data_IF_946770924927
#
_entry.id   IF_946770924927
#
_cell.length_a   1.000
_cell.length_b   1.000
_cell.length_c   1.000
_cell.angle_alpha   90.00
_cell.angle_beta   90.00
_cell.angle_gamma   90.00
#
_symmetry.space_group_name_H-M   'P 1'
#
loop_
_entity.id
_entity.type
_entity.pdbx_description
1 polymer ?
#
# COMPACT_ATOMS: atom_id res chain seq x y z
N UNK A 1 -14.16 -6.28 43.84
CA UNK A 1 -12.69 -5.67 43.35
C UNK A 1 -12.23 -6.68 42.40
N UNK A 2 -12.91 -7.23 41.58
CA UNK A 2 -12.37 -7.81 40.38
C UNK A 2 -13.29 -7.11 39.25
N UNK A 3 -14.48 -6.28 39.65
CA UNK A 3 -14.72 -5.08 38.59
C UNK A 3 -13.88 -4.04 37.57
N UNK A 4 -13.12 -3.25 39.18
CA UNK A 4 -12.11 -2.30 38.63
C UNK A 4 -11.15 -2.49 37.56
N UNK A 5 -10.73 -4.22 38.05
CA UNK A 5 -9.60 -5.03 37.37
C UNK A 5 -10.22 -4.99 35.72
N UNK A 6 -11.18 -5.07 35.36
CA UNK A 6 -11.85 -5.90 34.01
C UNK A 6 -11.82 -4.71 32.96
N UNK A 7 -12.29 -3.46 33.67
CA UNK A 7 -11.99 -2.58 33.46
C UNK A 7 -10.91 -1.78 32.63
N UNK A 8 -10.29 -1.71 33.63
CA UNK A 8 -8.94 -1.02 33.23
C UNK A 8 -8.14 -2.28 32.13
N UNK A 9 -8.35 -3.16 31.98
CA UNK A 9 -7.76 -4.30 31.35
C UNK A 9 -8.84 -4.48 30.00
N UNK A 10 -10.02 -3.50 29.91
CA UNK A 10 -9.95 -3.55 28.20
C UNK A 10 -9.76 -1.91 27.91
N UNK A 11 -9.12 -1.46 28.43
CA UNK A 11 -8.91 -0.13 28.19
C UNK A 11 -6.99 0.53 27.67
N UNK A 12 -6.30 -0.82 27.55
CA UNK A 12 -5.10 -0.68 27.04
C UNK A 12 -4.76 -1.66 26.27
N UNK A 13 -5.40 -2.14 24.87
CA UNK A 13 -4.92 -2.75 24.23
C UNK A 13 -3.63 -2.27 23.59
N UNK A 14 -2.21 -3.17 24.03
CA UNK A 14 -1.27 -2.89 23.68
C UNK A 14 -0.79 -2.95 22.40
N UNK A 15 -1.26 -1.46 21.76
CA UNK A 15 -0.82 -1.04 20.51
C UNK A 15 0.60 -1.23 20.09
N UNK A 16 1.49 -2.61 19.74
CA UNK A 16 2.58 -2.16 18.94
C UNK A 16 3.10 -0.94 18.73
N UNK A 17 4.11 -0.63 19.21
CA UNK A 17 4.64 0.90 18.12
C UNK A 17 4.34 0.55 16.72
N UNK A 18 5.02 -0.13 15.95
CA UNK A 18 4.45 0.00 14.77
C UNK A 18 2.71 -0.42 14.56
N UNK A 19 2.21 -0.54 15.19
CA UNK A 19 0.48 -0.42 14.76
C UNK A 19 -0.33 0.98 15.19
N UNK A 20 1.05 1.79 15.75
CA UNK A 20 0.52 2.98 16.08
C UNK A 20 1.74 4.41 15.10
N UNK A 21 2.21 3.56 14.78
CA UNK A 21 3.04 4.40 13.57
C UNK A 21 2.16 4.38 12.41
N UNK A 22 1.84 3.24 11.89
CA UNK A 22 0.49 3.12 10.51
C UNK A 22 -0.71 4.01 10.84
N UNK A 23 -0.68 3.79 12.15
CA UNK A 23 -2.27 4.75 12.37
C UNK A 23 -2.43 6.18 12.14
N UNK A 24 -0.98 6.57 12.87
CA UNK A 24 -0.92 7.89 12.64
C UNK A 24 -0.69 8.57 11.56
N UNK A 25 0.31 7.63 10.34
CA UNK A 25 0.46 8.31 9.00
C UNK A 25 -0.77 7.86 8.48
N UNK A 26 -2.00 6.87 8.53
CA UNK A 26 -3.81 6.78 8.02
C UNK A 26 -4.00 8.26 8.45
N UNK A 27 -3.93 8.32 9.68
CA UNK A 27 -4.48 9.60 10.51
C UNK A 27 -3.96 11.13 9.78
N UNK A 28 -3.04 11.47 9.33
CA UNK A 28 -2.41 12.40 8.70
C UNK A 28 -2.83 12.10 6.79
N UNK A 29 -3.09 10.95 6.74
CA UNK A 29 -3.64 11.12 5.37
C UNK A 29 -5.19 11.20 5.42
N UNK A 30 -6.09 11.04 6.14
CA UNK A 30 -7.05 11.60 6.03
C UNK A 30 -7.74 13.07 6.39
N UNK A 31 -6.47 13.50 7.21
CA UNK A 31 -6.59 15.00 6.93
C UNK A 31 -5.88 15.61 6.06
N UNK A 32 -5.30 14.79 4.94
CA UNK A 32 -4.48 15.31 3.60
C UNK A 32 -3.05 15.93 3.62
N UNK A 33 -2.31 15.62 5.14
CA UNK A 33 -1.48 16.23 5.28
C UNK A 33 -0.47 15.48 4.31
N UNK A 34 -0.52 15.19 3.10
CA UNK A 34 0.02 14.25 1.98
C UNK A 34 1.38 14.71 2.10
N UNK A 35 1.66 16.20 1.86
CA UNK A 35 3.38 16.52 1.69
C UNK A 35 4.40 16.32 2.96
N UNK A 36 3.75 16.30 4.06
CA UNK A 36 4.13 15.96 5.42
C UNK A 36 4.90 14.51 5.45
N UNK A 37 4.06 13.82 4.49
CA UNK A 37 3.86 12.11 4.52
C UNK A 37 5.23 11.50 3.64
N UNK A 38 4.91 12.55 2.16
CA UNK A 38 6.12 12.13 1.39
C UNK A 38 7.74 12.85 1.76
N UNK A 39 7.75 13.46 2.82
CA UNK A 39 8.98 14.00 3.56
C UNK A 39 9.44 12.75 4.62
N UNK A 40 8.53 12.92 5.29
CA UNK A 40 8.89 11.82 6.18
C UNK A 40 9.00 10.06 5.59
N UNK A 41 8.70 9.62 4.13
CA UNK A 41 8.92 8.24 3.49
C UNK A 41 10.24 8.47 2.59
N UNK A 42 10.54 10.15 2.55
CA UNK A 42 11.77 10.35 1.74
C UNK A 42 12.73 9.96 3.35
N UNK A 43 12.81 10.14 4.32
CA UNK A 43 14.27 10.36 5.44
C UNK A 43 13.67 8.76 6.17
N UNK A 44 12.46 8.28 5.83
CA UNK A 44 12.50 7.31 7.58
C UNK A 44 12.01 5.94 6.15
N UNK A 45 13.12 5.03 5.42
CA UNK A 45 12.65 4.27 4.58
C UNK A 45 12.07 2.71 5.28
N UNK A 46 12.19 3.09 6.50
CA UNK A 46 11.09 1.82 6.94
C UNK A 46 9.54 2.34 7.07
N UNK A 47 9.22 3.04 6.87
CA UNK A 47 7.88 3.37 6.51
C UNK A 47 7.26 2.74 5.37
N UNK A 48 8.00 2.40 4.44
CA UNK A 48 7.64 1.38 3.31
C UNK A 48 6.78 0.35 3.96
N UNK A 49 7.26 -0.39 4.75
CA UNK A 49 6.81 -1.71 5.88
C UNK A 49 5.30 -1.12 5.90
N UNK A 50 4.62 -0.57 6.25
CA UNK A 50 3.52 0.22 6.06
C UNK A 50 2.32 0.42 5.13
N UNK A 51 3.39 0.58 3.84
CA UNK A 51 2.43 0.73 2.79
C UNK A 51 1.76 -0.44 2.56
N UNK A 52 1.29 -1.98 3.05
CA UNK A 52 0.26 -2.86 2.60
C UNK A 52 -0.78 -2.22 3.50
N UNK A 53 -0.46 -1.84 4.43
CA UNK A 53 -1.68 -1.60 5.61
C UNK A 53 -2.47 -0.31 5.26
N UNK A 54 -1.74 0.56 4.66
CA UNK A 54 -2.34 2.02 3.80
C UNK A 54 -3.20 1.72 2.93
N UNK A 55 -3.03 0.75 1.74
CA UNK A 55 -3.23 0.32 0.86
C UNK A 55 -4.82 -0.75 1.48
N UNK A 56 -4.94 -1.19 2.23
CA UNK A 56 -5.98 -1.75 2.46
C UNK A 56 -6.81 -1.33 3.56
N UNK A 57 -6.58 0.06 4.04
CA UNK A 57 -7.15 0.77 5.31
C UNK A 57 -8.52 0.57 4.35
N UNK A 58 -9.45 0.83 5.77
CA UNK A 58 -10.86 0.67 5.36
C UNK A 58 -11.51 2.20 5.07
N UNK A 59 -10.81 3.29 5.01
CA UNK A 59 -11.17 4.74 4.93
C UNK A 59 -10.52 4.77 3.36
N UNK A 60 -11.82 5.33 2.73
CA UNK A 60 -10.98 5.65 1.28
C UNK A 60 -9.96 6.52 0.73
N UNK A 61 -9.78 7.21 1.63
CA UNK A 61 -9.06 8.74 1.96
C UNK A 61 -7.63 8.16 2.13
N UNK A 62 -7.45 7.45 2.47
CA UNK A 62 -6.23 6.55 3.20
C UNK A 62 -5.63 5.80 2.14
N UNK A 63 -6.88 5.01 1.38
CA UNK A 63 -6.23 4.18 0.16
C UNK A 63 -5.44 5.39 -1.05
N UNK A 64 -6.92 6.09 -0.87
CA UNK A 64 -6.06 7.03 -2.58
C UNK A 64 -4.59 7.82 -2.28
N UNK A 65 -4.86 8.17 -1.07
CA UNK A 65 -3.33 9.19 -0.53
C UNK A 65 -2.23 8.60 -0.34
N UNK A 66 -2.71 6.74 -0.38
CA UNK A 66 -1.66 6.10 -0.20
C UNK A 66 -1.07 5.80 -2.48
N UNK A 67 -1.99 5.82 -3.03
CA UNK A 67 -1.96 5.64 -3.91
C UNK A 67 -0.79 6.83 -4.58
N UNK A 68 -1.38 8.12 -4.00
CA UNK A 68 -1.05 9.88 -4.53
C UNK A 68 0.43 9.72 -4.12
N UNK A 69 0.79 9.17 -2.79
CA UNK A 69 1.90 9.09 -1.93
C UNK A 69 3.16 8.34 -2.92
N UNK A 70 3.05 7.72 -3.37
CA UNK A 70 3.18 6.14 -4.14
C UNK A 70 4.20 6.93 -5.67
N UNK A 71 2.94 7.94 -6.08
CA UNK A 71 3.00 8.11 -7.34
C UNK A 71 4.14 9.16 -7.49
N UNK A 72 4.05 9.78 -6.04
CA UNK A 72 4.92 11.25 -6.50
C UNK A 72 6.46 10.79 -5.76
N UNK A 73 6.57 9.46 -4.99
CA UNK A 73 7.85 9.30 -4.67
C UNK A 73 8.22 8.01 -5.69
N UNK A 74 7.74 7.71 -6.29
CA UNK A 74 8.22 7.41 -7.80
C UNK A 74 9.30 8.39 -8.85
N UNK A 75 8.32 9.33 -8.63
CA UNK A 75 9.19 10.77 -8.82
C UNK A 75 10.17 11.37 -7.99
N UNK A 76 9.95 11.17 -7.22
CA UNK A 76 10.83 12.06 -6.10
C UNK A 76 12.43 11.07 -5.58
N UNK A 77 11.96 9.60 -5.08
CA UNK A 77 12.70 8.54 -4.69
C UNK A 77 12.52 7.13 -5.22
N UNK A 78 12.94 7.51 -6.37
CA UNK A 78 12.70 5.90 -7.12
C UNK A 78 13.40 5.03 -6.98
N UNK A 79 15.13 5.17 -6.20
CA UNK A 79 15.84 4.46 -5.31
C UNK A 79 14.65 3.61 -4.10
N UNK A 80 13.77 3.75 -3.57
CA UNK A 80 12.79 3.14 -2.62
C UNK A 80 11.83 1.93 -3.85
N UNK A 81 11.54 2.47 -4.26
CA UNK A 81 10.20 1.55 -5.29
C UNK A 81 10.44 0.22 -5.07
N UNK A 82 11.74 -0.11 -5.04
CA UNK A 82 11.64 -1.94 -4.83
C UNK A 82 11.16 -2.30 -3.54
N UNK A 83 11.51 -1.53 -2.55
CA UNK A 83 11.09 -1.96 -0.99
C UNK A 83 9.04 -1.79 -1.21
N UNK A 84 8.58 -0.64 -1.58
CA UNK A 84 7.32 -0.63 -1.95
C UNK A 84 6.65 -1.56 -2.80
N UNK A 85 7.12 -2.08 -3.96
CA UNK A 85 6.74 -2.97 -4.79
C UNK A 85 7.04 -4.73 -3.66
N UNK A 86 7.91 -4.99 -3.19
CA UNK A 86 8.35 -6.21 -2.20
C UNK A 86 7.54 -5.84 -1.45
N UNK A 87 6.97 -5.08 -0.31
CA UNK A 87 5.83 -5.08 0.34
C UNK A 87 4.72 -5.39 0.19
N UNK A 88 4.04 -4.90 -1.19
CA UNK A 88 2.88 -5.27 -1.77
C UNK A 88 2.68 -6.58 -2.70
N UNK A 89 3.81 -7.43 -3.00
CA UNK A 89 3.74 -8.72 -3.70
C UNK A 89 2.62 -9.55 -2.26
N UNK A 90 2.76 -9.44 -1.68
CA UNK A 90 1.85 -10.77 -1.10
C UNK A 90 0.84 -10.53 -1.27
N UNK A 91 -0.16 -8.93 -1.14
CA UNK A 91 -1.35 -8.96 -0.85
C UNK A 91 -1.72 -9.53 -2.48
N UNK A 92 -0.89 -9.37 -3.59
CA UNK A 92 -1.59 -10.23 -4.81
C UNK A 92 -1.70 -11.51 -4.87
N UNK A 93 -1.17 -12.65 -3.25
CA UNK A 93 -2.10 -14.06 -3.45
C UNK A 93 -3.00 -14.04 -2.86
N UNK A 94 -2.72 -13.08 -1.37
CA UNK A 94 -3.84 -13.47 0.07
C UNK A 94 -4.89 -12.09 -0.08
N UNK A 95 -4.96 -11.27 -0.83
CA UNK A 95 -5.82 -10.26 -1.11
C UNK A 95 -7.18 -10.61 -1.61
N UNK A 96 -8.44 -9.92 -1.08
CA UNK A 96 -9.63 -10.15 -1.83
C UNK A 96 -9.64 -9.51 -2.94
N UNK A 97 -10.56 -10.27 -4.03
CA UNK A 97 -10.29 -9.56 -5.61
C UNK A 97 -10.17 -8.09 -5.63
N UNK A 98 -10.44 -7.33 -4.79
CA UNK A 98 -10.59 -5.82 -4.72
C UNK A 98 -9.37 -5.34 -4.42
N UNK A 99 -8.58 -5.94 -3.43
CA UNK A 99 -7.48 -5.68 -2.67
C UNK A 99 -6.13 -5.82 -3.92
N UNK A 100 -6.34 -7.01 -5.11
CA UNK A 100 -5.73 -7.98 -5.59
C UNK A 100 -5.51 -6.17 -6.97
N UNK A 101 -6.78 -5.96 -7.25
CA UNK A 101 -7.10 -4.93 -8.25
C UNK A 101 -6.26 -4.00 -8.07
N UNK A 102 -6.59 -3.49 -6.60
CA UNK A 102 -5.81 -1.86 -6.50
C UNK A 102 -4.41 -1.93 -6.35
N UNK A 103 -3.65 -3.55 -5.99
CA UNK A 103 -2.35 -3.51 -6.16
C UNK A 103 -1.54 -3.91 -7.13
N UNK A 104 -2.67 -4.64 -8.24
CA UNK A 104 -1.85 -4.95 -9.19
C UNK A 104 -2.34 -3.31 -10.22
N UNK A 105 -3.20 -2.21 -10.07
CA UNK A 105 -3.22 -0.98 -10.29
C UNK A 105 -1.91 -0.04 -10.05
N UNK A 106 -1.63 -0.12 -8.41
CA UNK A 106 -0.51 0.54 -7.77
C UNK A 106 1.21 0.11 -8.93
N UNK A 107 1.02 -1.66 -8.91
CA UNK A 107 2.36 -2.34 -9.38
C UNK A 107 2.78 -1.41 -11.06
N UNK A 108 1.46 -1.08 -11.72
CA UNK A 108 1.47 -0.79 -13.24
C UNK A 108 1.58 0.95 -12.86
N UNK A 109 1.70 1.38 -11.86
CA UNK A 109 2.10 2.70 -11.32
C UNK A 109 3.26 2.77 -11.09
N UNK A 110 3.33 2.25 -10.46
CA UNK A 110 5.07 2.53 -9.94
C UNK A 110 6.32 1.62 -10.33
N UNK A 111 5.86 0.24 -10.90
CA UNK A 111 6.57 -0.90 -11.32
C UNK A 111 7.27 -0.23 -12.90
N UNK A 112 8.19 -0.91 -13.11
CA UNK A 112 9.08 -1.26 -13.92
C UNK A 112 8.90 -3.18 -14.51
N UNK A 113 9.82 -3.02 -15.50
CA UNK A 113 10.32 -4.46 -16.15
C UNK A 113 10.00 -5.13 -15.16
N UNK A 114 10.93 -5.16 -14.54
CA UNK A 114 10.89 -6.59 -13.49
C UNK A 114 9.93 -6.81 -12.86
N UNK A 115 8.68 -5.79 -12.71
CA UNK A 115 7.57 -6.18 -11.99
C UNK A 115 6.43 -7.00 -12.83
N UNK A 116 6.64 -6.58 -13.99
CA UNK A 116 5.82 -7.55 -15.49
C UNK A 116 5.51 -8.80 -14.69
N UNK A 117 6.52 -9.83 -14.45
CA UNK A 117 6.76 -10.81 -14.12
C UNK A 117 5.89 -11.24 -12.88
N UNK A 118 5.54 -10.14 -11.92
CA UNK A 118 4.53 -10.84 -10.90
C UNK A 118 2.83 -10.12 -11.43
N UNK A 119 2.71 -9.75 -12.35
CA UNK A 119 1.30 -8.82 -12.34
C UNK A 119 1.02 -9.79 -13.74
N UNK A 120 1.99 -10.91 -14.30
CA UNK A 120 1.84 -11.73 -15.16
C UNK A 120 0.78 -13.05 -14.39
N UNK A 121 0.97 -13.29 -13.15
CA UNK A 121 0.20 -14.21 -12.66
C UNK A 121 -1.46 -13.74 -12.20
N UNK A 122 -1.47 -12.51 -12.54
CA UNK A 122 -2.98 -12.14 -12.07
C UNK A 122 -3.54 -12.02 -13.55
N UNK A 123 -2.81 -12.17 -14.89
CA UNK A 123 -3.83 -12.15 -15.86
C UNK A 123 -4.48 -13.51 -16.11
N UNK A 124 -4.34 -14.51 -15.83
CA UNK A 124 -5.46 -15.63 -15.29
C UNK A 124 -5.77 -15.90 -13.58
N UNK A 125 -6.49 -15.00 -13.22
CA UNK A 125 -7.05 -15.06 -12.21
C UNK A 125 -8.47 -15.22 -12.40
N UNK A 126 -9.33 -15.75 -11.32
CA UNK A 126 -10.37 -16.27 -11.22
C UNK A 126 -11.71 -14.67 -11.55
N UNK A 127 -10.97 -13.70 -10.90
CA UNK A 127 -11.96 -12.23 -11.18
C UNK A 127 -11.56 -11.86 -12.61
N UNK A 128 -12.79 -11.48 -13.13
CA UNK A 128 -12.34 -10.88 -14.41
C UNK A 128 -11.67 -9.46 -14.29
N UNK A 129 -11.91 -8.89 -12.83
CA UNK A 129 -11.37 -7.30 -13.50
C UNK A 129 -10.14 -7.46 -12.48
N UNK A 130 -9.83 -8.30 -11.73
CA UNK A 130 -8.52 -8.65 -11.54
C UNK A 130 -7.44 -8.68 -12.70
N UNK A 131 -8.15 -9.39 -13.94
CA UNK A 131 -6.94 -9.87 -15.16
C UNK A 131 -7.06 -8.78 -15.72
N UNK A 132 -7.82 -7.85 -16.22
CA UNK A 132 -8.39 -6.87 -16.67
C UNK A 132 -7.48 -5.67 -15.78
N UNK A 133 -7.21 -5.73 -14.87
CA UNK A 133 -6.40 -4.49 -14.10
C UNK A 133 -4.65 -4.84 -14.47
N UNK A 134 -4.52 -5.94 -14.21
CA UNK A 134 -3.34 -6.59 -13.95
C UNK A 134 -2.66 -6.64 -15.29
N UNK A 135 -3.79 -6.55 -17.00
CA UNK A 135 -3.53 -6.68 -18.24
C UNK A 135 -3.24 -5.21 -18.57
N UNK A 136 -3.55 -4.06 -18.18
CA UNK A 136 -3.71 -2.20 -18.03
C UNK A 136 -2.53 -2.11 -17.59
N UNK A 137 -2.57 -2.52 -16.33
CA UNK A 137 -0.65 -2.34 -15.49
C UNK A 137 0.45 -3.09 -16.61
N UNK A 138 0.96 -3.93 -16.65
CA UNK A 138 1.38 -4.40 -17.75
C UNK A 138 1.89 -3.40 -19.22
N UNK A 139 0.71 -2.72 -19.57
CA UNK A 139 0.71 -2.00 -20.75
C UNK A 139 0.99 -0.97 -20.46
N UNK A 140 1.05 -0.23 -19.21
CA UNK A 140 1.23 1.07 -18.63
C UNK A 140 2.90 1.15 -18.45
N UNK A 141 3.00 -0.42 -17.83
CA UNK A 141 4.45 -0.81 -17.40
C UNK A 141 5.28 -0.39 -18.82
N UNK A 142 5.17 -1.16 -19.99
CA UNK A 142 5.94 -1.14 -21.71
C UNK A 142 5.56 0.16 -22.01
N UNK A 143 4.72 0.85 -22.04
CA UNK A 143 4.23 1.93 -22.64
C UNK A 143 5.02 3.22 -22.20
N UNK A 144 5.65 3.34 -20.81
CA UNK A 144 6.49 3.77 -20.26
C UNK A 144 7.93 3.33 -20.45
N UNK A 145 8.33 2.26 -21.43
CA UNK A 145 9.74 2.15 -21.36
C UNK A 145 9.67 1.59 -22.71
N UNK A 146 9.37 1.71 -23.64
CA UNK A 146 9.29 2.13 -25.24
C UNK A 146 10.03 3.53 -25.90
#
# INVERSE_FOLDING_TARGET
>A
MKIFYAIISTMEQPHSEATDMQKMIADYMENGLLDNIIDMFKYEKTLYDYIPGLITDERLRVRIGTIALLETLKTEDAGSMGKAITSLVPLLKDGSPLIKGDVAYVLGLIGDQETIGVLEQLTNNEDPNVRIIAQEAIEDIRSRQS
#
